data_IF_890840453572
#
_entry.id   IF_890840453572
#
_cell.length_a   1.000
_cell.length_b   1.000
_cell.length_c   1.000
_cell.angle_alpha   90.00
_cell.angle_beta   90.00
_cell.angle_gamma   90.00
#
_symmetry.space_group_name_H-M   'P 1'
#
loop_
_entity.id
_entity.type
_entity.pdbx_description
1 polymer ?
#
# COMPACT_ATOMS: atom_id res chain seq x y z
N UNK A 1 -17.04 26.98 -5.64
CA UNK A 1 -15.37 27.01 -5.01
C UNK A 1 -15.91 26.84 -3.29
N UNK A 2 -15.23 26.26 -2.78
CA UNK A 2 -14.81 26.22 -1.35
C UNK A 2 -14.52 27.79 -0.75
N UNK A 3 -14.97 27.90 0.37
CA UNK A 3 -14.90 29.52 0.98
C UNK A 3 -13.33 29.26 1.58
N UNK A 4 -12.57 28.19 1.85
CA UNK A 4 -11.69 28.35 2.46
C UNK A 4 -10.35 27.48 1.57
N UNK A 5 -10.10 28.03 0.42
CA UNK A 5 -9.30 26.99 -0.58
C UNK A 5 -7.99 26.63 0.09
N UNK A 6 -7.20 25.64 0.37
CA UNK A 6 -6.15 24.94 1.07
C UNK A 6 -5.00 25.41 -0.19
N UNK A 7 -4.16 26.19 0.71
CA UNK A 7 -2.98 26.69 -0.77
C UNK A 7 -2.19 25.90 -0.72
N UNK A 8 -2.08 25.10 -1.86
CA UNK A 8 -1.34 23.74 -2.37
C UNK A 8 -0.21 24.58 -3.38
N UNK A 9 0.84 23.42 -2.93
CA UNK A 9 2.28 24.20 -3.69
C UNK A 9 2.34 24.73 -5.41
N UNK A 10 3.19 25.57 -5.66
CA UNK A 10 3.50 25.34 -7.04
C UNK A 10 1.79 26.04 -7.85
N UNK A 11 1.10 26.47 -7.37
CA UNK A 11 0.05 27.22 -7.74
C UNK A 11 -0.83 25.43 -8.30
N UNK A 12 -1.05 24.59 -7.61
CA UNK A 12 -1.78 23.45 -7.59
C UNK A 12 -3.21 23.64 -6.91
N UNK A 13 -4.23 23.35 -7.81
CA UNK A 13 -5.76 23.33 -7.51
C UNK A 13 -6.22 22.50 -6.65
N UNK A 14 -5.60 21.01 -6.77
CA UNK A 14 -5.68 20.02 -5.26
C UNK A 14 -4.16 18.90 -5.35
N UNK A 15 -4.45 18.39 -4.29
CA UNK A 15 -3.32 17.66 -3.89
C UNK A 15 -4.17 16.09 -4.34
N UNK A 16 -3.22 15.01 -5.11
CA UNK A 16 -3.87 13.80 -4.90
C UNK A 16 -2.60 12.17 -4.37
N UNK A 17 -2.94 11.89 -3.87
CA UNK A 17 -2.08 10.91 -2.67
C UNK A 17 -2.29 9.36 -3.09
N UNK A 18 -1.53 8.57 -3.86
CA UNK A 18 -2.21 7.02 -4.16
C UNK A 18 -1.09 6.50 -3.09
N UNK A 19 -1.43 6.00 -2.14
CA UNK A 19 -1.04 4.95 -1.31
C UNK A 19 -1.51 3.27 -1.61
N UNK A 20 -0.82 2.57 -0.57
CA UNK A 20 -0.48 1.17 -0.97
C UNK A 20 -0.59 0.73 0.38
N UNK A 21 -1.45 -0.44 0.59
CA UNK A 21 -1.92 -0.92 2.10
C UNK A 21 -0.93 -2.49 1.84
N UNK A 22 0.17 -2.16 2.14
CA UNK A 22 1.16 -4.09 2.14
C UNK A 22 0.59 -4.50 3.24
N UNK A 23 -0.74 -4.94 3.42
CA UNK A 23 -0.93 -6.12 4.54
C UNK A 23 -0.45 -7.39 4.33
N UNK A 24 0.23 -7.77 3.14
CA UNK A 24 0.43 -9.24 2.84
C UNK A 24 -0.30 -10.57 3.47
N UNK A 25 -0.13 -11.00 4.57
CA UNK A 25 -1.03 -12.36 5.17
C UNK A 25 -1.47 -11.81 6.25
N UNK A 26 -1.26 -10.34 6.87
CA UNK A 26 -2.06 -9.84 8.20
C UNK A 26 -2.98 -9.91 8.22
N UNK A 27 -4.37 -10.13 7.49
CA UNK A 27 -5.60 -10.35 7.78
C UNK A 27 -6.22 -11.83 8.26
N UNK A 28 -4.96 -12.42 7.63
CA UNK A 28 -5.13 -14.23 7.75
C UNK A 28 -4.76 -14.84 9.37
N UNK A 29 -4.27 -14.08 9.71
CA UNK A 29 -3.40 -14.42 11.32
C UNK A 29 -4.43 -13.67 12.19
N UNK A 30 -4.98 -12.87 11.80
CA UNK A 30 -6.01 -12.22 12.60
C UNK A 30 -7.42 -12.90 12.87
N UNK A 31 -7.86 -13.14 11.25
CA UNK A 31 -9.27 -13.95 10.96
C UNK A 31 -8.87 -15.37 11.73
N UNK A 32 -7.93 -15.99 11.98
CA UNK A 32 -7.18 -17.07 11.95
C UNK A 32 -6.67 -17.25 12.93
N UNK A 33 -6.32 -17.07 14.29
CA UNK A 33 -5.58 -16.80 15.56
C UNK A 33 -4.22 -17.90 15.71
N UNK A 34 -5.10 -19.49 15.26
CA UNK A 34 -4.96 -19.99 15.90
C UNK A 34 -4.00 -20.97 14.56
N UNK A 35 -4.90 -20.72 13.65
CA UNK A 35 -3.77 -21.78 12.52
C UNK A 35 -3.41 -20.93 11.01
N UNK A 36 -3.53 -20.08 11.50
CA UNK A 36 -3.27 -18.83 9.90
C UNK A 36 -2.18 -19.10 9.09
N UNK A 37 -1.24 -19.08 10.12
CA UNK A 37 0.25 -19.20 9.86
C UNK A 37 0.41 -20.66 8.47
N UNK A 38 -0.75 -21.44 8.94
CA UNK A 38 -0.74 -23.00 8.33
C UNK A 38 -1.21 -22.97 7.24
N UNK A 39 -1.91 -22.21 7.08
CA UNK A 39 -3.17 -22.08 5.67
C UNK A 39 -2.17 -21.98 4.62
N UNK A 40 -2.07 -22.67 3.89
CA UNK A 40 -0.91 -22.44 2.23
C UNK A 40 -1.19 -21.90 1.84
N UNK A 41 -3.02 -22.04 1.25
CA UNK A 41 -2.98 -21.27 0.01
C UNK A 41 -3.12 -19.63 0.67
N UNK A 42 -3.97 -18.91 1.41
CA UNK A 42 -4.11 -17.51 1.73
C UNK A 42 -2.34 -17.15 1.88
N UNK A 43 -1.57 -17.85 2.78
CA UNK A 43 -0.33 -17.64 2.95
C UNK A 43 0.36 -17.28 1.73
N UNK A 44 0.46 -18.40 0.86
CA UNK A 44 1.21 -18.31 -0.68
C UNK A 44 0.57 -16.83 -1.55
N UNK A 45 -0.38 -16.45 -1.33
CA UNK A 45 -1.24 -15.14 -2.07
C UNK A 45 -0.58 -14.14 -1.52
N UNK A 46 -0.82 -14.24 0.07
CA UNK A 46 -0.51 -12.96 0.94
C UNK A 46 1.32 -12.44 0.25
N UNK A 47 2.26 -13.37 0.11
CA UNK A 47 3.51 -13.36 -0.48
C UNK A 47 3.67 -12.85 -1.42
N UNK A 48 2.68 -12.92 -2.27
CA UNK A 48 2.94 -12.40 -3.67
C UNK A 48 2.89 -10.40 -3.58
N UNK A 49 2.42 -10.20 -2.99
CA UNK A 49 2.57 -8.66 -2.23
C UNK A 49 3.43 -7.86 -2.58
N UNK A 50 4.60 -8.19 -1.29
CA UNK A 50 6.23 -7.94 -0.72
C UNK A 50 6.75 -8.42 -1.74
N UNK A 51 7.05 -9.74 -2.63
CA UNK A 51 8.05 -10.12 -3.37
C UNK A 51 7.88 -10.22 -4.59
N UNK A 52 6.69 -9.85 -5.11
CA UNK A 52 6.61 -9.06 -6.63
C UNK A 52 5.74 -7.79 -6.99
N UNK A 53 4.51 -7.45 -6.03
CA UNK A 53 3.73 -6.58 -6.16
C UNK A 53 4.78 -5.44 -6.05
N UNK A 54 5.11 -5.17 -4.86
CA UNK A 54 6.64 -3.93 -4.19
C UNK A 54 7.28 -3.41 -5.15
N UNK A 55 7.98 -4.31 -5.83
CA UNK A 55 9.28 -4.12 -6.61
C UNK A 55 8.75 -3.69 -7.69
N UNK A 56 7.80 -4.32 -8.39
CA UNK A 56 7.10 -3.69 -9.66
C UNK A 56 6.24 -2.28 -9.43
N UNK A 57 5.37 -1.91 -8.43
CA UNK A 57 5.20 -0.86 -8.24
C UNK A 57 6.28 0.26 -7.65
N UNK A 58 7.06 0.29 -7.19
CA UNK A 58 8.43 0.84 -6.90
C UNK A 58 9.43 1.43 -8.42
N UNK A 59 9.36 0.31 -9.13
CA UNK A 59 9.73 -0.12 -10.92
C UNK A 59 8.92 1.59 -10.72
N UNK A 60 7.64 1.53 -11.07
CA UNK A 60 6.76 2.36 -12.41
C UNK A 60 6.72 3.97 -11.67
N UNK A 61 6.66 3.53 -10.57
CA UNK A 61 7.04 5.24 -9.87
C UNK A 61 8.25 5.90 -10.13
N UNK A 62 9.40 5.20 -9.90
CA UNK A 62 10.82 5.82 -10.19
C UNK A 62 10.57 6.29 -11.87
N UNK A 63 9.64 5.19 -12.50
CA UNK A 63 9.99 5.59 -14.39
C UNK A 63 8.85 7.02 -14.36
N UNK A 64 8.22 7.00 -13.23
CA UNK A 64 7.56 8.07 -13.75
C UNK A 64 7.81 9.67 -12.75
N UNK A 65 9.23 9.84 -12.07
CA UNK A 65 9.21 10.31 -10.89
C UNK A 65 8.31 10.75 -9.93
N UNK A 66 7.47 9.50 -9.75
CA UNK A 66 6.20 9.48 -8.71
C UNK A 66 6.96 9.42 -7.31
N UNK A 67 6.59 9.79 -6.11
CA UNK A 67 6.45 9.57 -5.21
C UNK A 67 5.17 9.00 -4.19
N UNK A 68 5.53 8.00 -3.63
CA UNK A 68 3.80 6.68 -2.63
C UNK A 68 4.38 7.09 -1.27
N UNK A 69 3.04 6.88 -0.42
CA UNK A 69 3.50 6.52 1.16
C UNK A 69 2.57 5.04 1.00
N UNK A 70 3.38 4.12 1.51
CA UNK A 70 3.15 2.76 2.53
C UNK A 70 2.45 2.70 3.64
N UNK A 71 1.68 2.00 3.39
CA UNK A 71 0.50 1.34 5.02
C UNK A 71 1.31 -0.19 4.90
N UNK A 72 2.15 -0.37 6.20
CA UNK A 72 2.27 -1.34 6.68
C UNK A 72 2.32 -2.08 8.04
N UNK A 73 0.95 -3.33 8.26
CA UNK A 73 1.52 -3.93 9.23
C UNK A 73 2.42 -4.11 10.20
N UNK A 74 2.93 -3.97 11.27
CA UNK A 74 4.41 -3.59 12.39
C UNK A 74 4.51 -5.31 13.08
N UNK A 75 4.13 -5.92 13.28
CA UNK A 75 3.83 -6.87 13.78
C UNK A 75 4.75 -8.40 13.24
#
# INVERSE_FOLDING_TARGET
MIQNPIPWPNGAKCACAITFDMDADSLIHISKPVDGHDRLYPISMGKYGPTVAVPRILETYRRLGLTQSFFIPGW
#
